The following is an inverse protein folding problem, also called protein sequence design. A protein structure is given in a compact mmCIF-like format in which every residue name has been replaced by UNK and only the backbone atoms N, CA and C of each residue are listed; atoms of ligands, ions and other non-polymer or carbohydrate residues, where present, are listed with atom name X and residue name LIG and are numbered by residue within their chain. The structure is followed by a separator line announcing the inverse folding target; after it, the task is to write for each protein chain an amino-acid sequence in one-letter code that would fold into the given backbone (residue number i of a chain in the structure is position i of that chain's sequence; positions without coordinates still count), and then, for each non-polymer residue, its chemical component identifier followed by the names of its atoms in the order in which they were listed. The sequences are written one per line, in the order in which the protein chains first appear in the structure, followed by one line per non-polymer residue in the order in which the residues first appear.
data_IF_611957403304
#
_entry.id   IF_611957403304
#
_cell.length_a   1.000
_cell.length_b   1.000
_cell.length_c   1.000
_cell.angle_alpha   90.00
_cell.angle_beta   90.00
_cell.angle_gamma   90.00
#
_symmetry.space_group_name_H-M   'P 1'
#
loop_
_entity.id
_entity.type
_entity.pdbx_description
1 polymer ?
#
# COMPACT_ATOMS: atom_id res chain seq x y z
N UNK A 1 1.34 -8.99 -20.91
CA UNK A 1 2.39 -8.96 -19.83
C UNK A 1 1.80 -9.61 -18.63
N UNK A 2 2.53 -10.32 -17.77
CA UNK A 2 2.37 -10.95 -16.63
C UNK A 2 2.90 -10.02 -16.23
N UNK A 3 2.48 -9.63 -14.84
CA UNK A 3 3.42 -8.88 -13.27
C UNK A 3 3.14 -9.35 -12.03
N UNK A 4 4.28 -9.90 -11.55
CA UNK A 4 4.34 -10.08 -10.14
C UNK A 4 4.64 -8.76 -9.00
N UNK A 5 3.98 -9.07 -8.01
CA UNK A 5 4.01 -8.24 -7.16
C UNK A 5 4.62 -8.88 -5.79
N UNK A 6 5.71 -8.10 -5.26
CA UNK A 6 5.57 -9.01 -3.99
C UNK A 6 5.58 -7.77 -2.98
N UNK A 7 5.30 -8.69 -2.08
CA UNK A 7 4.25 -7.94 -1.04
C UNK A 7 2.53 -7.56 -0.92
N UNK A 8 1.74 -7.78 -0.49
CA UNK A 8 0.42 -7.69 0.03
C UNK A 8 0.19 -6.63 0.69
N UNK A 9 1.20 -6.24 1.07
CA UNK A 9 0.45 -4.38 1.71
C UNK A 9 -0.59 -3.79 1.43
N UNK A 10 -0.56 -2.59 1.78
CA UNK A 10 -1.64 -1.72 1.26
C UNK A 10 -1.00 -1.23 -0.57
N UNK A 11 0.50 -0.92 -0.12
CA UNK A 11 1.49 -0.58 -1.43
C UNK A 11 1.28 -1.15 -2.80
N UNK A 12 1.35 -2.75 -2.32
CA UNK A 12 1.05 -3.88 -3.29
C UNK A 12 -0.41 -4.27 -3.90
N UNK A 13 -1.42 -4.03 -2.72
CA UNK A 13 -3.13 -4.24 -3.22
C UNK A 13 -3.44 -3.39 -4.05
N UNK A 14 -3.13 -2.04 -3.83
CA UNK A 14 -3.30 -0.90 -4.80
C UNK A 14 -3.09 -0.93 -5.99
N UNK A 15 -1.54 -1.35 -6.02
CA UNK A 15 -0.46 -1.31 -7.47
C UNK A 15 -1.30 -2.48 -7.95
N UNK A 16 -1.54 -3.71 -7.15
CA UNK A 16 -2.58 -5.00 -8.46
C UNK A 16 -3.46 -4.61 -8.79
N UNK A 17 -4.41 -3.43 -8.35
CA UNK A 17 -5.62 -3.08 -8.71
C UNK A 17 -5.99 -2.31 -9.93
N UNK A 18 -4.85 -1.31 -9.85
CA UNK A 18 -4.42 -0.20 -10.68
C UNK A 18 -4.03 -0.64 -12.30
N UNK A 19 -2.84 -2.01 -12.12
CA UNK A 19 -2.41 -2.64 -12.99
C UNK A 19 -3.76 -3.52 -13.96
N UNK A 20 -4.24 -4.33 -12.61
CA UNK A 20 -5.41 -5.04 -13.12
C UNK A 20 -6.51 -4.24 -14.50
N UNK A 21 -6.75 -2.82 -13.74
CA UNK A 21 -7.95 -2.24 -14.21
C UNK A 21 -6.99 -1.67 -15.54
N UNK A 22 -5.80 -1.84 -15.63
CA UNK A 22 -5.56 -1.36 -17.12
C UNK A 22 -4.99 -3.08 -18.47
N UNK A 23 -5.60 -3.44 -17.73
CA UNK A 23 -5.60 -5.05 -18.51
C UNK A 23 -4.24 -5.67 -18.64
N UNK A 24 -3.46 -5.85 -17.26
CA UNK A 24 -2.81 -6.71 -17.08
C UNK A 24 -2.73 -7.64 -16.58
N UNK A 25 -2.40 -9.04 -16.90
CA UNK A 25 -2.15 -9.90 -15.89
C UNK A 25 -1.18 -9.76 -14.68
N UNK A 26 -2.14 -10.09 -13.38
CA UNK A 26 -1.07 -9.63 -12.17
C UNK A 26 -1.28 -10.29 -10.67
N UNK A 27 0.02 -11.10 -10.81
CA UNK A 27 0.09 -12.14 -9.43
C UNK A 27 0.87 -11.39 -8.30
N UNK A 28 -0.04 -11.66 -6.85
CA UNK A 28 1.03 -11.11 -5.83
C UNK A 28 1.66 -12.49 -5.16
N UNK A 29 2.53 -11.88 -4.66
CA UNK A 29 3.48 -13.22 -3.67
C UNK A 29 4.21 -12.57 -2.57
N UNK A 30 3.17 -13.34 -0.88
CA UNK A 30 3.11 -12.58 0.37
C UNK A 30 3.70 -13.52 1.16
N UNK A 31 4.86 -13.17 1.99
CA UNK A 31 5.44 -14.40 3.22
C UNK A 31 4.63 -14.76 4.25
N UNK A 32 3.64 -13.89 4.59
CA UNK A 32 2.61 -14.05 5.71
C UNK A 32 1.81 -15.22 5.10
N UNK A 33 0.94 -16.09 6.32
CA UNK A 33 -0.34 -16.99 5.29
C UNK A 33 -1.15 -16.06 5.57
N UNK A 34 -1.51 -14.88 6.81
CA UNK A 34 -2.90 -14.66 6.53
C UNK A 34 -2.39 -12.66 6.87
N UNK A 35 -3.16 -12.23 5.92
CA UNK A 35 -2.84 -10.80 5.59
C UNK A 35 -3.89 -10.25 7.03
N UNK A 36 -3.71 -9.98 7.66
CA UNK A 36 -4.37 -8.90 8.88
C UNK A 36 -3.12 -7.90 9.75
N UNK A 37 -3.55 -6.68 9.29
CA UNK A 37 -3.17 -5.46 9.88
C UNK A 37 -3.58 -5.20 11.62
N UNK A 38 -2.29 -5.00 12.10
CA UNK A 38 -3.07 -4.34 13.71
C UNK A 38 -3.17 -3.07 13.55
N UNK A 39 -3.94 -2.88 14.21
CA UNK A 39 -5.18 -1.36 14.74
C UNK A 39 -3.80 0.15 14.51
N UNK A 40 -3.28 0.48 13.60
CA UNK A 40 -3.10 1.97 13.39
C UNK A 40 -3.84 2.29 12.54
N UNK A 41 -4.43 4.13 12.84
CA UNK A 41 -5.13 4.86 11.80
C UNK A 41 -3.82 5.56 10.96
N UNK A 42 -5.03 5.55 9.76
CA UNK A 42 -3.99 5.55 8.70
C UNK A 42 -4.51 6.80 7.97
N UNK A 43 -3.47 8.40 7.42
CA UNK A 43 -3.99 9.56 6.82
C UNK A 43 -4.38 9.57 5.34
N UNK A 44 -5.49 9.37 5.00
CA UNK A 44 -5.59 9.29 3.38
C UNK A 44 -5.64 10.83 2.82
N UNK A 45 -4.51 11.12 2.29
CA UNK A 45 -4.27 12.90 1.60
C UNK A 45 -4.80 12.88 0.18
N UNK A 46 -5.12 13.51 -0.39
CA UNK A 46 -5.77 13.87 -1.77
C UNK A 46 -5.38 12.82 -2.56
N UNK A 47 -3.40 13.06 -2.82
CA UNK A 47 -3.43 11.42 -3.69
C UNK A 47 -3.53 10.19 -3.37
N UNK A 48 -3.66 9.97 -2.18
CA UNK A 48 -4.38 8.76 -1.82
C UNK A 48 -5.74 8.31 -2.32
N UNK A 49 -6.81 9.72 -1.87
CA UNK A 49 -7.84 9.36 -1.91
C UNK A 49 -8.56 9.41 -4.07
N UNK A 50 -7.67 9.92 -4.84
CA UNK A 50 -7.61 10.08 -5.91
C UNK A 50 -7.46 8.70 -6.84
N UNK A 51 -6.42 7.97 -5.98
CA UNK A 51 -5.86 6.55 -6.34
C UNK A 51 -7.44 5.77 -5.90
N UNK A 52 -7.46 5.89 -4.97
CA UNK A 52 -8.84 4.84 -4.08
C UNK A 52 -10.48 5.20 -4.89
N UNK A 53 -10.90 6.50 -5.37
CA UNK A 53 -11.59 6.89 -6.84
C UNK A 53 -11.46 6.47 -7.47
N UNK A 54 -10.54 6.45 -8.20
CA UNK A 54 -9.59 5.55 -9.30
C UNK A 54 -10.14 4.22 -9.18
N UNK A 55 -9.95 3.40 -8.20
CA UNK A 55 -10.49 2.04 -8.60
C UNK A 55 -11.91 1.84 -8.03
N UNK A 56 -12.53 2.99 -7.86
CA UNK A 56 -13.95 3.02 -7.77
C UNK A 56 -14.12 2.23 -6.45
N UNK A 57 -13.27 2.57 -5.09
CA UNK A 57 -13.67 1.94 -3.87
C UNK A 57 -13.97 2.60 -3.01
N UNK A 58 -14.64 4.02 -3.14
CA UNK A 58 -15.32 4.63 -2.53
C UNK A 58 -16.15 4.57 -1.88
N UNK A 59 -17.45 3.36 -2.44
CA UNK A 59 -18.72 3.29 -2.00
C UNK A 59 -18.36 2.42 -0.92
N UNK A 60 -17.36 1.22 -0.59
CA UNK A 60 -16.92 0.16 0.11
C UNK A 60 -15.97 0.65 1.00
N UNK A 61 -15.61 2.25 1.12
CA UNK A 61 -14.94 2.65 1.87
C UNK A 61 -15.88 3.61 3.13
N UNK A 62 -16.57 3.84 2.42
CA UNK A 62 -17.48 5.44 3.12
C UNK A 62 -17.80 4.94 4.78
N UNK A 63 -17.92 3.00 4.72
CA UNK A 63 -18.95 3.42 6.26
C UNK A 63 -17.49 3.03 7.10
N UNK A 64 -15.92 3.56 6.71
CA UNK A 64 -15.00 2.95 7.62
C UNK A 64 -13.90 4.25 7.46
N UNK A 65 -14.38 5.36 6.70
CA UNK A 65 -13.55 6.66 6.71
C UNK A 65 -14.30 7.63 7.25
N UNK A 66 -13.27 8.73 8.00
CA UNK A 66 -13.39 10.04 8.56
C UNK A 66 -13.01 10.82 8.02
N UNK A 67 -13.93 12.26 7.68
CA UNK A 67 -13.52 13.56 6.86
C UNK A 67 -12.95 14.42 8.35
N UNK A 68 -11.53 14.59 8.79
CA UNK A 68 -11.14 15.55 9.69
C UNK A 68 -11.72 16.95 9.44
N UNK A 69 -12.05 17.54 9.72
CA UNK A 69 -12.34 19.37 9.92
C UNK A 69 -10.81 20.17 10.19
N UNK A 70 -10.37 19.79 10.74
CA UNK A 70 -8.57 20.53 10.93
C UNK A 70 -8.27 19.37 11.56
N UNK A 71 -6.34 19.66 11.63
CA UNK A 71 -5.34 19.40 12.14
C UNK A 71 -4.88 20.34 12.82
N UNK A 72 -4.90 20.14 14.67
CA UNK A 72 -3.91 21.46 15.30
C UNK A 72 -3.00 20.64 15.94
N UNK A 73 -1.82 21.62 16.07
CA UNK A 73 -0.93 21.37 17.37
C UNK A 73 -1.21 21.78 18.42
N UNK A 74 -1.23 21.61 19.74
CA UNK A 74 -1.50 21.81 21.17
C UNK A 74 -0.54 22.41 22.32
N UNK A 75 -0.48 23.07 22.52
CA UNK A 75 0.46 23.05 23.94
C UNK A 75 0.42 22.16 24.50
N UNK A 76 1.58 21.42 24.77
CA UNK A 76 1.25 20.29 26.26
C UNK A 76 1.27 20.60 27.41
N UNK A 77 2.23 21.67 27.68
CA UNK A 77 1.48 22.28 28.92
C UNK A 77 0.63 22.98 29.43
N UNK A 78 -0.44 24.03 28.30
CA UNK A 78 -1.54 24.61 28.68
C UNK A 78 -2.62 24.48 27.40
N UNK A 79 -2.27 23.03 26.71
CA UNK A 79 -4.03 23.19 25.93
C UNK A 79 -4.00 23.81 24.88
N UNK A 80 -3.45 25.36 24.97
CA UNK A 80 -3.18 26.46 23.83
C UNK A 80 -3.12 25.86 22.36
N UNK A 81 -4.10 25.95 21.62
CA UNK A 81 -3.56 25.83 20.20
C UNK A 81 -2.59 26.95 19.47
N UNK A 82 -1.56 26.09 19.21
CA UNK A 82 -0.09 26.76 18.70
C UNK A 82 -0.41 26.79 17.53
N UNK A 83 -1.02 26.10 16.41
CA UNK A 83 -1.54 26.15 14.82
C UNK A 83 -2.37 25.41 14.18
N UNK A 84 -3.39 25.46 13.56
CA UNK A 84 -3.96 24.90 12.83
C UNK A 84 -4.17 25.19 11.36
N UNK A 85 -4.40 23.87 10.98
CA UNK A 85 -4.76 23.67 9.75
C UNK A 85 -6.18 23.51 9.14
N UNK A 86 -6.86 24.27 8.75
CA UNK A 86 -8.34 23.35 8.08
C UNK A 86 -7.87 22.25 7.15
N UNK A 87 -8.93 21.59 7.06
CA UNK A 87 -9.16 20.38 6.19
C UNK A 87 -10.16 20.50 5.39
N UNK A 88 -11.14 19.24 5.28
CA UNK A 88 -12.11 19.20 4.71
C UNK A 88 -12.56 20.07 3.62
N UNK A 89 -13.79 21.06 3.86
CA UNK A 89 -13.80 21.66 2.35
C UNK A 89 -12.59 22.69 1.84
N UNK A 90 -11.57 23.41 2.67
CA UNK A 90 -10.37 23.74 2.41
C UNK A 90 -9.52 22.65 1.64
N UNK A 91 -9.21 21.58 1.47
CA UNK A 91 -8.55 20.51 1.28
C UNK A 91 -9.57 20.15 -0.03
N UNK A 92 -10.77 19.98 -0.44
CA UNK A 92 -11.67 19.73 -1.52
C UNK A 92 -11.23 20.82 -2.45
N UNK A 93 -11.38 21.38 -2.06
CA UNK A 93 -11.07 22.99 -3.17
C UNK A 93 -10.13 23.64 -3.49
N UNK A 94 -8.87 22.95 -2.40
CA UNK A 94 -7.10 23.14 -3.40
C UNK A 94 -6.77 21.97 -3.88
N UNK A 95 -7.23 21.03 -3.93
CA UNK A 95 -6.92 19.57 -4.47
C UNK A 95 -7.57 18.73 -5.10
N UNK A 96 -8.76 19.17 -5.58
CA UNK A 96 -10.16 18.93 -5.98
C UNK A 96 -10.56 16.84 -5.60
N UNK A 97 -9.96 16.50 -4.13
CA UNK A 97 -10.06 15.58 -3.78
C UNK A 97 -10.24 15.51 -2.08
N UNK A 98 -10.97 14.94 -0.99
CA UNK A 98 -10.92 14.74 0.12
C UNK A 98 -9.96 14.62 0.69
N UNK A 99 -9.59 14.68 2.27
CA UNK A 99 -8.59 14.05 3.13
C UNK A 99 -9.20 13.02 3.87
N UNK A 100 -8.93 11.82 4.03
CA UNK A 100 -10.16 10.99 5.31
C UNK A 100 -8.76 10.55 6.19
N UNK A 101 -9.46 9.96 7.38
CA UNK A 101 -8.57 9.04 8.51
C UNK A 101 -9.54 7.81 8.35
N UNK A 102 -8.79 6.66 8.38
CA UNK A 102 -9.32 5.49 8.43
C UNK A 102 -8.71 4.53 9.27
N UNK A 103 -9.45 3.27 9.92
CA UNK A 103 -8.18 2.33 10.59
C UNK A 103 -7.53 1.89 9.44
N UNK A 104 -6.05 1.36 9.28
CA UNK A 104 -5.55 0.48 8.29
C UNK A 104 -5.80 -0.99 8.14
N UNK A 105 -6.56 -1.43 9.28
CA UNK A 105 -7.03 -2.60 9.18
C UNK A 105 -8.33 -2.83 7.74
N UNK A 106 -9.11 -1.42 7.98
CA UNK A 106 -10.34 -1.49 7.31
C UNK A 106 -9.81 -1.10 5.65
N UNK A 107 -9.01 -0.50 5.75
CA UNK A 107 -8.68 -0.17 4.45
C UNK A 107 -8.17 -1.59 3.60
N UNK A 108 -7.56 -2.11 4.31
CA UNK A 108 -6.73 -3.02 3.90
C UNK A 108 -7.89 -4.34 3.95
N UNK A 109 -8.69 -4.42 4.33
CA UNK A 109 -10.16 -5.64 4.20
C UNK A 109 -10.51 -4.87 2.66
N UNK A 110 -11.23 -3.59 2.80
CA UNK A 110 -11.44 -4.04 1.37
C UNK A 110 -11.35 -3.79 0.28
N UNK A 111 -9.48 -3.24 0.41
CA UNK A 111 -8.84 -3.64 -0.77
C UNK A 111 -8.84 -5.08 -0.80
N UNK A 112 -8.53 -6.24 -0.12
CA UNK A 112 -8.55 -7.38 -0.40
C UNK A 112 -9.95 -7.99 -0.70
N UNK A 113 -10.89 -7.50 -0.63
CA UNK A 113 -12.56 -7.93 -0.86
C UNK A 113 -12.40 -7.39 -2.38
N UNK A 114 -11.68 -6.00 -2.52
CA UNK A 114 -11.92 -6.09 -4.22
C UNK A 114 -10.68 -7.03 -5.09
N UNK A 115 -9.31 -7.16 -4.63
CA UNK A 115 -8.47 -8.18 -5.14
C UNK A 115 -9.03 -9.39 -5.64
N UNK A 116 -10.17 -9.84 -4.26
CA UNK A 116 -11.03 -11.35 -4.61
C UNK A 116 -12.13 -10.64 -5.84
N UNK A 117 -12.59 -9.87 -5.67
CA UNK A 117 -13.82 -9.47 -6.57
C UNK A 117 -13.25 -9.40 -8.33
N UNK A 118 -11.82 -9.32 -8.24
CA UNK A 118 -11.37 -8.77 -9.69
C UNK A 118 -10.95 -10.69 -10.18
N UNK A 119 -10.60 -11.09 -9.36
CA UNK A 119 -9.63 -12.81 -9.51
C UNK A 119 -8.29 -11.97 -9.69
N UNK A 120 -7.76 -11.81 -8.84
CA UNK A 120 -6.45 -11.44 -8.81
C UNK A 120 -6.01 -12.60 -7.95
N UNK A 121 -4.89 -13.52 -8.06
CA UNK A 121 -4.24 -13.89 -7.14
C UNK A 121 -3.26 -13.61 -5.96
N UNK A 122 -3.52 -13.90 -5.09
CA UNK A 122 -2.36 -14.05 -3.78
C UNK A 122 -2.01 -15.25 -3.55
N UNK A 123 -0.71 -15.48 -3.24
CA UNK A 123 0.19 -16.39 -3.47
C UNK A 123 0.71 -16.39 -2.09
N UNK A 124 -0.15 -16.67 -0.64
CA UNK A 124 0.45 -16.33 0.76
C UNK A 124 1.20 -17.60 0.86
N UNK A 125 1.60 -17.27 2.36
CA UNK A 125 3.09 -18.25 2.69
C UNK A 125 3.89 -18.42 1.43
N UNK A 126 4.50 -17.02 0.52
CA UNK A 126 5.35 -17.91 -0.63
C UNK A 126 6.44 -16.41 -0.25
N UNK A 127 7.40 -16.61 0.36
CA UNK A 127 8.40 -15.85 0.90
C UNK A 127 10.05 -15.43 0.48
N UNK A 128 9.24 -14.75 -1.01
CA UNK A 128 10.44 -14.10 -2.31
C UNK A 128 12.00 -14.21 -1.71
N UNK A 129 13.01 -14.83 -1.86
CA UNK A 129 14.26 -14.67 -1.42
C UNK A 129 14.97 -13.74 -2.10
N UNK A 130 14.98 -13.64 -3.54
CA UNK A 130 16.05 -13.11 -4.27
C UNK A 130 15.12 -12.79 -5.35
N UNK A 131 15.43 -11.60 -6.28
CA UNK A 131 14.79 -11.54 -7.67
C UNK A 131 15.92 -11.37 -8.63
N UNK A 132 15.79 -11.36 -9.92
CA UNK A 132 16.60 -11.46 -10.90
C UNK A 132 16.08 -10.87 -12.20
N UNK A 133 16.96 -10.39 -13.55
CA UNK A 133 16.78 -10.26 -15.08
C UNK A 133 17.13 -11.94 -15.37
N UNK A 134 16.41 -12.25 -16.35
CA UNK A 134 16.72 -13.13 -17.89
C UNK A 134 17.15 -12.49 -19.05
N UNK A 135 17.68 -12.35 -19.88
CA UNK A 135 17.74 -11.83 -21.32
C UNK A 135 16.10 -11.05 -21.88
N UNK A 136 15.09 -11.83 -21.65
CA UNK A 136 13.66 -11.52 -22.10
C UNK A 136 12.99 -11.37 -20.98
N UNK A 137 13.21 -12.01 -19.51
CA UNK A 137 11.85 -11.93 -18.31
C UNK A 137 12.88 -11.59 -17.12
N UNK A 138 11.53 -11.15 -16.16
CA UNK A 138 12.44 -10.83 -14.83
C UNK A 138 11.90 -12.38 -14.19
N UNK A 139 12.82 -12.74 -12.99
CA UNK A 139 12.31 -13.42 -12.12
C UNK A 139 12.02 -13.72 -10.64
N UNK A 140 11.44 -14.24 -9.59
CA UNK A 140 11.09 -14.18 -8.54
C UNK A 140 12.12 -15.61 -7.73
N UNK A 141 12.71 -15.22 -6.60
CA UNK A 141 12.89 -17.33 -6.61
C UNK A 141 12.15 -17.47 -4.90
N UNK A 142 11.04 -18.14 -4.88
CA UNK A 142 10.84 -18.72 -3.61
C UNK A 142 10.97 -20.42 -3.48
N UNK A 143 10.97 -20.54 -2.76
CA UNK A 143 11.63 -21.91 -1.85
C UNK A 143 12.35 -23.09 -3.32
N UNK A 144 13.84 -21.94 -3.66
CA UNK A 144 14.46 -22.93 -4.88
C UNK A 144 14.00 -22.37 -5.78
N UNK A 145 12.57 -22.65 -6.58
CA UNK A 145 11.91 -22.41 -7.55
C UNK A 145 12.24 -21.08 -7.92
N UNK A 146 12.37 -21.04 -9.61
CA UNK A 146 12.28 -19.70 -10.42
C UNK A 146 11.10 -19.42 -10.75
N UNK A 147 10.07 -18.20 -10.28
CA UNK A 147 9.15 -18.08 -10.84
C UNK A 147 8.53 -16.76 -12.25
N UNK A 148 8.99 -16.73 -13.41
CA UNK A 148 9.32 -15.76 -14.09
C UNK A 148 7.88 -15.16 -14.61
N UNK A 149 7.88 -13.77 -15.08
CA UNK A 149 7.24 -12.79 -15.21
C UNK A 149 7.89 -11.72 -16.61
N UNK A 150 7.02 -10.89 -16.72
CA UNK A 150 7.48 -9.58 -17.69
C UNK A 150 8.25 -8.86 -17.18
N UNK A 151 7.49 -8.29 -15.68
CA UNK A 151 7.92 -7.16 -14.90
C UNK A 151 7.86 -7.90 -13.41
N UNK A 152 8.59 -7.39 -12.31
CA UNK A 152 7.98 -7.49 -11.05
C UNK A 152 8.17 -5.92 -10.19
N UNK A 153 7.23 -5.66 -9.53
CA UNK A 153 7.08 -5.05 -8.78
C UNK A 153 7.21 -5.30 -7.08
N UNK A 154 8.56 -4.31 -6.57
CA UNK A 154 8.57 -4.62 -5.16
C UNK A 154 7.72 -4.01 -4.64
N UNK A 155 7.32 -4.58 -3.67
CA UNK A 155 6.33 -3.72 -2.35
C UNK A 155 5.91 -4.64 -0.86
N UNK A 156 7.49 -5.19 -0.94
CA UNK A 156 7.79 -5.90 0.47
C UNK A 156 8.68 -5.10 1.54
N UNK A 157 8.21 -3.78 1.79
CA UNK A 157 8.32 -2.66 2.70
C UNK A 157 10.03 -2.75 3.06
N UNK A 158 10.17 -2.59 3.94
CA UNK A 158 11.44 -2.07 4.93
C UNK A 158 12.51 -2.40 4.63
N UNK A 159 12.26 -4.35 5.00
CA UNK A 159 13.18 -5.37 4.96
C UNK A 159 12.86 -6.10 3.57
N UNK A 160 12.91 -4.92 2.05
CA UNK A 160 12.66 -5.54 0.68
C UNK A 160 13.80 -6.48 0.49
N UNK A 161 13.40 -7.49 -0.16
CA UNK A 161 14.51 -8.42 -0.52
C UNK A 161 14.85 -7.94 -2.28
N UNK A 162 13.39 -7.18 -2.99
CA UNK A 162 13.62 -6.71 -4.29
C UNK A 162 14.55 -5.20 -4.04
N UNK A 163 14.86 -4.83 -3.61
CA UNK A 163 15.36 -3.77 -3.45
C UNK A 163 17.04 -4.34 -2.58
N UNK A 164 17.39 -4.80 -2.11
CA UNK A 164 18.20 -5.55 -1.50
C UNK A 164 19.01 -6.10 -2.44
N UNK A 165 18.32 -7.01 -3.86
CA UNK A 165 18.80 -7.46 -5.22
C UNK A 165 18.87 -7.09 -6.17
N UNK A 166 18.32 -5.39 -6.34
CA UNK A 166 18.58 -4.42 -7.66
C UNK A 166 19.67 -3.89 -6.86
N UNK A 167 20.00 -2.69 -5.54
CA UNK A 167 21.11 -2.12 -4.98
C UNK A 167 21.64 -2.33 -4.07
N UNK A 168 21.55 -3.64 -3.87
CA UNK A 168 22.77 -4.35 -2.91
C UNK A 168 22.14 -3.99 -1.31
N UNK A 169 22.34 -4.53 -0.33
CA UNK A 169 22.15 -4.82 1.28
C UNK A 169 21.81 -3.59 1.88
N UNK A 170 21.04 -2.21 1.98
CA UNK A 170 21.18 -0.98 2.41
C UNK A 170 20.65 -1.63 4.23
N UNK A 171 21.93 -1.02 4.99
CA UNK A 171 21.91 -0.79 6.61
C UNK A 171 20.57 0.02 6.97
N UNK A 172 19.65 -0.64 7.63
CA UNK A 172 18.30 0.17 8.43
C UNK A 172 18.69 0.72 9.45
N UNK A 173 19.18 2.39 9.21
CA UNK A 173 19.41 3.14 10.92
C UNK A 173 18.17 3.57 11.13
N UNK A 174 18.00 2.98 12.69
CA UNK A 174 16.73 3.63 13.82
C UNK A 174 17.37 5.04 14.14
N UNK A 175 16.63 6.06 13.99
CA UNK A 175 16.98 7.47 14.04
C UNK A 175 16.69 7.80 15.66
N UNK A 176 16.04 7.02 16.23
CA UNK A 176 15.68 7.74 17.77
C UNK A 176 14.03 7.68 17.86
N UNK A 177 13.66 7.48 16.75
CA UNK A 177 12.15 8.37 16.88
C UNK A 177 11.21 6.99 17.13
N UNK A 178 10.34 6.88 17.74
CA UNK A 178 9.12 6.14 17.94
C UNK A 178 7.96 6.82 17.22
N UNK A 179 6.58 6.14 16.08
CA UNK A 179 5.41 6.64 15.84
C UNK A 179 4.49 5.73 16.52
#
# INVERSE_FOLDING_TARGET
MNIIIVGAGIGGLVSALCLNKKGYKVEIYEQVGILSELGAGVQLSPNATRVLNHLDLFEDLEPYIFEPNSFQFLSYSSGKVITERKLGEAIKNDFNSPNYDIHRADLQKVLLDKIEAENIDIHTNMKVTSVGNNKNSAFIEVEEKKIEADLIIGADGIHSKVSDSLFGKKEIIFTGNVA
#
